data_IF_131411706112
#
_entry.id   IF_131411706112
#
_cell.length_a   1.000
_cell.length_b   1.000
_cell.length_c   1.000
_cell.angle_alpha   90.00
_cell.angle_beta   90.00
_cell.angle_gamma   90.00
#
_symmetry.space_group_name_H-M   'P 1'
#
loop_
_entity.id
_entity.type
_entity.pdbx_description
1 polymer ?
#
# COMPACT_ATOMS: atom_id res chain seq x y z
N UNK A 1 8.90 8.71 -18.30
CA UNK A 1 9.64 8.08 -17.10
C UNK A 1 11.10 8.28 -17.53
N UNK A 2 11.55 9.07 -16.81
CA UNK A 2 13.01 8.92 -16.83
C UNK A 2 13.49 7.64 -16.53
N UNK A 3 13.99 6.80 -17.63
CA UNK A 3 15.01 5.36 -17.22
C UNK A 3 15.85 5.34 -16.37
N UNK A 4 15.31 4.48 -15.37
CA UNK A 4 16.57 4.21 -14.27
C UNK A 4 17.51 3.58 -14.69
N UNK A 5 19.09 4.25 -14.68
CA UNK A 5 20.22 3.43 -15.15
C UNK A 5 20.08 1.67 -14.57
N UNK A 6 20.60 1.05 -15.47
CA UNK A 6 21.00 -0.53 -14.83
C UNK A 6 22.17 -0.36 -13.55
N UNK A 7 21.80 -0.87 -12.47
CA UNK A 7 22.68 -0.67 -11.76
C UNK A 7 22.66 0.48 -10.85
N UNK A 8 21.90 1.28 -10.63
CA UNK A 8 21.63 3.00 -9.36
C UNK A 8 21.20 2.18 -8.37
N UNK A 9 20.62 0.85 -8.18
CA UNK A 9 20.54 0.17 -6.98
C UNK A 9 21.23 -0.27 -6.25
N UNK A 10 22.67 -1.53 -6.80
CA UNK A 10 23.28 -2.01 -6.52
C UNK A 10 24.78 -0.96 -6.03
N UNK A 11 24.69 0.14 -6.54
CA UNK A 11 25.50 1.14 -6.25
C UNK A 11 25.47 1.84 -4.95
N UNK A 12 24.10 2.02 -4.59
CA UNK A 12 23.00 2.89 -3.45
C UNK A 12 23.57 1.66 -2.28
N UNK A 13 23.14 0.66 -2.70
CA UNK A 13 23.30 -0.24 -1.74
C UNK A 13 25.15 -0.30 -0.73
N UNK A 14 26.58 -0.20 -2.38
CA UNK A 14 27.19 -0.16 -1.94
C UNK A 14 27.83 0.67 -1.08
N UNK A 15 27.31 1.85 -1.02
CA UNK A 15 28.07 2.92 0.10
C UNK A 15 27.16 3.24 1.20
N UNK A 16 25.95 3.14 1.45
CA UNK A 16 25.17 3.19 2.47
C UNK A 16 24.13 1.83 2.85
N UNK A 17 23.88 1.70 3.95
CA UNK A 17 22.31 0.73 4.36
C UNK A 17 21.30 1.74 3.37
N UNK A 18 20.43 0.91 2.73
CA UNK A 18 19.13 1.65 2.71
C UNK A 18 18.08 1.51 3.58
N UNK A 19 17.17 2.18 4.24
CA UNK A 19 15.99 1.53 4.62
C UNK A 19 14.72 1.46 3.75
N UNK A 20 13.77 0.14 4.08
CA UNK A 20 12.63 0.35 3.83
C UNK A 20 11.77 0.57 4.94
N UNK A 21 10.57 0.86 4.46
CA UNK A 21 9.52 1.91 5.17
C UNK A 21 8.86 0.48 6.04
N UNK A 22 7.97 0.59 7.09
CA UNK A 22 7.29 0.04 8.39
C UNK A 22 5.75 -1.08 7.57
N UNK A 23 5.30 -1.17 8.71
CA UNK A 23 3.91 -1.80 8.77
C UNK A 23 2.84 -1.01 7.63
N UNK A 24 2.15 -0.98 6.68
CA UNK A 24 0.94 -0.47 5.79
C UNK A 24 0.11 -0.21 6.78
N UNK A 25 -0.26 -2.47 7.31
CA UNK A 25 -1.20 -2.38 8.11
C UNK A 25 -1.61 -1.53 9.24
N UNK A 26 -0.39 -1.69 10.34
CA UNK A 26 -0.56 -0.96 11.70
C UNK A 26 -0.70 0.69 11.35
N UNK A 27 -0.40 1.19 10.33
CA UNK A 27 -0.60 3.31 9.77
C UNK A 27 -2.07 2.92 9.03
N UNK A 28 -2.73 1.93 8.44
CA UNK A 28 -4.02 2.00 7.78
C UNK A 28 -4.80 2.12 9.02
N UNK A 29 -4.77 0.72 10.39
CA UNK A 29 -5.14 1.22 11.39
C UNK A 29 -6.01 1.98 12.25
N UNK A 30 -4.30 2.81 12.10
CA UNK A 30 -4.98 4.40 12.84
C UNK A 30 -5.58 5.37 12.16
N UNK A 31 -6.39 5.55 10.76
CA UNK A 31 -6.77 5.77 10.15
C UNK A 31 -8.35 5.35 10.76
N UNK A 32 -8.78 4.28 11.29
CA UNK A 32 -9.66 3.70 12.00
C UNK A 32 -10.99 3.36 10.63
N UNK A 33 -10.43 3.02 9.64
CA UNK A 33 -11.58 2.58 8.51
C UNK A 33 -12.54 1.86 8.69
N UNK A 34 -13.61 2.17 8.32
CA UNK A 34 -14.61 1.72 8.16
C UNK A 34 -15.06 0.85 6.91
N UNK A 35 -16.47 -0.07 7.28
CA UNK A 35 -16.34 -1.02 5.78
C UNK A 35 -17.06 -0.17 4.40
N UNK A 36 -17.48 0.90 4.84
CA UNK A 36 -17.89 2.33 3.96
C UNK A 36 -16.56 2.70 3.60
N UNK A 37 -15.28 2.99 3.80
CA UNK A 37 -14.25 3.38 3.80
C UNK A 37 -13.41 2.08 2.88
N UNK A 38 -13.10 0.89 2.95
CA UNK A 38 -13.17 -0.24 2.37
C UNK A 38 -14.09 -0.06 0.67
N UNK A 39 -14.94 0.03 1.10
CA UNK A 39 -15.88 -0.11 -0.04
C UNK A 39 -15.53 1.01 -1.24
N UNK A 40 -15.78 2.64 -0.25
CA UNK A 40 -15.54 3.63 -1.21
C UNK A 40 -17.05 3.59 -2.63
N UNK A 41 -16.61 4.47 -3.36
CA UNK A 41 -17.53 4.53 -4.68
C UNK A 41 -17.40 2.68 -5.31
N UNK A 42 -16.50 2.78 -5.54
CA UNK A 42 -16.12 1.84 -6.63
C UNK A 42 -16.78 0.34 -6.40
N UNK A 43 -16.56 0.04 -5.05
CA UNK A 43 -17.57 -0.88 -4.08
C UNK A 43 -18.71 -1.09 -3.15
N UNK A 44 -19.78 -0.42 -3.81
CA UNK A 44 -20.74 0.50 -3.03
C UNK A 44 -21.33 -0.88 -3.07
N UNK A 45 -21.70 -1.28 -3.81
CA UNK A 45 -22.60 -2.25 -3.94
C UNK A 45 -22.18 -3.78 -4.37
N UNK A 46 -20.83 -3.95 -3.63
CA UNK A 46 -20.15 -4.81 -3.90
C UNK A 46 -21.26 -6.34 -2.16
N UNK A 47 -21.34 -7.63 -2.71
CA UNK A 47 -22.19 -7.96 -1.83
C UNK A 47 -21.35 -8.98 -0.59
N UNK A 48 -20.23 -9.28 -0.44
CA UNK A 48 -19.36 -9.43 0.32
C UNK A 48 -18.73 -8.22 1.49
N UNK A 49 -18.04 -8.04 2.59
CA UNK A 49 -17.53 -7.49 3.05
C UNK A 49 -16.39 -6.76 2.56
N UNK A 50 -15.38 -6.33 2.60
CA UNK A 50 -13.81 -5.23 2.19
C UNK A 50 -13.28 -5.26 3.66
N UNK A 51 -13.63 -4.75 4.76
CA UNK A 51 -13.09 -5.03 5.34
C UNK A 51 -11.80 -5.89 6.05
N UNK A 52 -10.87 -5.00 6.15
CA UNK A 52 -9.58 -5.83 6.16
C UNK A 52 -8.91 -6.56 4.72
N UNK A 53 -9.58 -6.34 3.69
CA UNK A 53 -9.00 -6.12 2.57
C UNK A 53 -8.11 -4.52 1.92
N UNK A 54 -6.53 -4.33 2.73
CA UNK A 54 -5.69 -3.71 2.78
C UNK A 54 -5.81 -2.71 1.57
N UNK A 55 -5.65 -3.94 0.54
CA UNK A 55 -4.80 -3.91 -1.00
C UNK A 55 -6.15 -3.23 -1.90
N UNK A 56 -7.17 -3.00 -1.50
CA UNK A 56 -8.50 -2.27 -1.73
C UNK A 56 -8.37 -1.20 -1.73
N UNK A 57 -7.56 -0.49 -0.83
CA UNK A 57 -7.73 1.27 -0.12
C UNK A 57 -6.92 1.84 -1.06
N UNK A 58 -5.58 0.86 -1.96
CA UNK A 58 -5.22 1.92 -3.34
C UNK A 58 -6.24 2.12 -4.01
N UNK A 59 -7.33 1.64 -4.38
CA UNK A 59 -8.05 2.34 -5.06
C UNK A 59 -9.69 2.65 -4.53
N UNK A 60 -9.84 2.64 -3.61
CA UNK A 60 -10.60 3.30 -2.99
C UNK A 60 -10.26 4.45 -2.07
N UNK A 61 -9.19 4.04 -1.44
CA UNK A 61 -8.98 5.63 -0.46
C UNK A 61 -7.41 5.95 -0.73
N UNK A 62 -6.94 5.97 -2.50
CA UNK A 62 -5.35 6.00 -2.75
C UNK A 62 -5.02 7.57 -2.17
N UNK A 63 -5.17 8.28 -1.33
CA UNK A 63 -4.86 9.68 -0.50
C UNK A 63 -4.44 9.11 0.75
N UNK A 64 -4.82 8.19 1.17
CA UNK A 64 -5.08 7.52 2.90
C UNK A 64 -3.58 7.01 2.67
N UNK A 65 -3.38 6.22 1.20
CA UNK A 65 -1.86 4.98 1.02
C UNK A 65 -1.35 5.98 0.67
N UNK A 66 -1.32 7.24 0.28
CA UNK A 66 -0.55 7.89 -0.93
C UNK A 66 0.22 9.23 0.49
N UNK A 67 -0.30 9.00 1.63
CA UNK A 67 -0.09 9.76 3.00
C UNK A 67 0.73 9.16 3.93
N UNK A 68 0.47 7.66 3.81
CA UNK A 68 1.13 6.47 4.59
C UNK A 68 2.72 6.52 4.17
N UNK A 69 2.68 6.22 2.74
CA UNK A 69 4.22 6.63 1.90
C UNK A 69 4.97 8.11 2.37
N UNK A 70 3.60 8.61 2.49
CA UNK A 70 4.79 10.03 2.29
C UNK A 70 5.41 10.25 3.88
N UNK A 71 4.53 9.71 5.18
CA UNK A 71 5.31 9.72 6.33
C UNK A 71 6.42 9.09 6.50
N UNK A 72 6.75 7.85 6.14
CA UNK A 72 7.63 6.62 6.10
C UNK A 72 9.14 7.46 5.22
N UNK A 73 8.75 8.33 4.14
CA UNK A 73 9.59 8.95 3.43
C UNK A 73 10.06 9.61 4.25
N UNK A 74 8.97 10.87 4.96
CA UNK A 74 9.65 11.70 5.79
C UNK A 74 10.16 11.20 6.73
N UNK A 75 10.26 10.25 7.45
CA UNK A 75 10.36 9.40 8.79
C UNK A 75 12.33 8.95 8.20
N UNK A 76 12.74 8.97 6.86
CA UNK A 76 13.70 8.62 6.44
C UNK A 76 13.82 7.35 5.46
N UNK A 77 12.71 6.47 5.13
CA UNK A 77 13.00 5.29 4.40
C UNK A 77 13.58 5.70 3.07
N UNK A 78 14.29 5.26 2.15
CA UNK A 78 14.56 4.91 0.87
C UNK A 78 13.54 3.83 0.23
N UNK A 79 13.41 3.09 0.39
CA UNK A 79 12.47 2.47 -0.19
C UNK A 79 10.76 2.17 0.35
N UNK A 80 10.07 2.24 -0.58
CA UNK A 80 8.67 1.58 -0.42
C UNK A 80 8.09 0.69 -0.82
N UNK A 81 7.38 -0.43 -0.09
CA UNK A 81 6.59 -1.37 -0.14
C UNK A 81 5.33 -0.93 -1.18
N UNK A 82 4.40 -1.77 -2.31
CA UNK A 82 3.42 -1.43 -2.66
C UNK A 82 2.37 -2.18 -1.61
N UNK A 83 1.39 -1.42 -1.33
CA UNK A 83 -0.18 -2.08 -0.63
C UNK A 83 -0.73 -3.00 -1.39
N UNK A 84 0.42 -3.91 -1.89
CA UNK A 84 -0.45 -5.46 -2.56
C UNK A 84 -0.09 -6.64 -1.75
N UNK A 85 0.18 -6.78 -0.91
CA UNK A 85 0.57 -8.09 -0.08
C UNK A 85 -0.23 -9.06 -0.28
N UNK A 86 -1.98 -8.74 -0.50
CA UNK A 86 -3.01 -9.96 -1.15
C UNK A 86 -3.40 -9.74 -1.94
N UNK A 87 -2.94 -8.87 -3.09
CA UNK A 87 -3.01 -8.27 -4.27
C UNK A 87 -2.65 -9.45 -5.56
N UNK A 88 -3.65 -10.66 -5.19
CA UNK A 88 -3.37 -11.78 -6.04
C UNK A 88 -4.79 -12.61 -5.56
N UNK A 89 -4.89 -13.30 -6.96
CA UNK A 89 -6.23 -14.01 -6.99
C UNK A 89 -6.64 -14.97 -6.16
N UNK A 90 -5.93 -15.83 -5.11
CA UNK A 90 -6.34 -16.55 -4.54
C UNK A 90 -6.61 -15.73 -2.98
N UNK A 91 -6.02 -14.77 -2.72
CA UNK A 91 -6.32 -14.08 -1.57
C UNK A 91 -7.53 -13.32 -1.52
N UNK A 92 -7.55 -12.70 -2.86
CA UNK A 92 -9.03 -11.73 -3.07
C UNK A 92 -10.11 -12.37 -3.52
N UNK A 93 -10.42 -13.75 -3.39
CA UNK A 93 -11.54 -14.78 -3.90
C UNK A 93 -12.36 -15.00 -2.24
N UNK A 94 -11.31 -14.53 -1.24
CA UNK A 94 -12.19 -14.79 0.23
C UNK A 94 -13.05 -13.26 -0.17
N UNK A 95 -12.43 -12.34 -1.05
CA UNK A 95 -13.39 -10.81 -0.56
C UNK A 95 -14.59 -10.96 -2.12
N UNK A 96 -13.93 -12.00 -2.75
CA UNK A 96 -15.57 -12.19 -4.40
C UNK A 96 -14.63 -11.50 -5.34
N UNK A 97 -13.37 -11.01 -5.27
CA UNK A 97 -12.30 -9.89 -6.22
C UNK A 97 -11.54 -10.65 -6.90
#
# INVERSE_FOLDING_TARGET
>A
MPTRPTGFFEQLLSERILVLDGAMGTMIQRYEPTEETYRGERFQSHPIDLKNAGDVLVLTQPQMIADIHRQYLAAGADIIETDSFNANIISMEEFGL
#
